data_IF_014496335479
#
_entry.id   IF_014496335479
#
_cell.length_a   1.000
_cell.length_b   1.000
_cell.length_c   1.000
_cell.angle_alpha   90.00
_cell.angle_beta   90.00
_cell.angle_gamma   90.00
#
_symmetry.space_group_name_H-M   'P 1'
#
loop_
_entity.id
_entity.type
_entity.pdbx_description
1 polymer ?
#
# COMPACT_ATOMS: atom_id res chain seq x y z
N UNK A 1 12.07 -11.09 -33.44
CA UNK A 1 10.90 -11.53 -33.33
C UNK A 1 11.47 -13.47 -32.58
N UNK A 2 10.44 -13.25 -31.31
CA UNK A 2 10.85 -14.44 -30.68
C UNK A 2 9.47 -15.56 -30.60
N UNK A 3 10.21 -16.50 -31.48
CA UNK A 3 9.05 -17.51 -31.85
C UNK A 3 9.53 -18.41 -30.21
N UNK A 4 8.35 -18.50 -29.39
CA UNK A 4 8.15 -19.30 -28.62
C UNK A 4 7.24 -20.97 -29.01
N UNK A 5 8.13 -22.02 -29.35
CA UNK A 5 7.53 -23.25 -29.24
C UNK A 5 7.59 -24.43 -28.21
N UNK A 6 6.44 -25.13 -28.19
CA UNK A 6 6.36 -26.19 -27.08
C UNK A 6 5.71 -27.14 -27.67
N UNK A 7 7.14 -28.44 -27.01
CA UNK A 7 6.67 -29.39 -28.01
C UNK A 7 5.50 -29.70 -26.55
N UNK A 8 4.94 -30.55 -27.71
CA UNK A 8 3.66 -31.26 -26.98
C UNK A 8 3.41 -32.70 -26.89
N UNK A 9 4.25 -33.62 -26.68
CA UNK A 9 4.25 -34.88 -26.75
C UNK A 9 6.43 -35.14 -26.42
N UNK A 10 6.40 -36.39 -25.37
CA UNK A 10 7.86 -36.98 -24.80
C UNK A 10 8.40 -37.12 -25.53
N UNK A 11 9.71 -36.94 -25.85
CA UNK A 11 10.37 -37.94 -27.15
C UNK A 11 11.80 -36.64 -27.44
N UNK A 12 12.08 -37.48 -28.71
CA UNK A 12 13.23 -36.97 -29.36
C UNK A 12 13.25 -35.79 -29.90
N UNK A 13 13.28 -34.33 -29.96
CA UNK A 13 12.76 -33.58 -31.33
C UNK A 13 14.62 -32.98 -32.03
N UNK A 14 14.42 -32.68 -32.83
CA UNK A 14 15.23 -31.99 -34.00
C UNK A 14 15.06 -30.46 -33.84
N UNK A 15 15.60 -29.61 -33.88
CA UNK A 15 15.46 -28.45 -33.41
C UNK A 15 16.52 -28.06 -35.13
N UNK A 16 15.94 -27.31 -35.98
CA UNK A 16 16.71 -26.77 -37.29
C UNK A 16 17.20 -25.39 -37.14
N UNK A 17 18.00 -24.97 -36.99
CA UNK A 17 18.05 -23.49 -37.13
C UNK A 17 18.85 -22.74 -38.49
N UNK A 18 18.38 -22.03 -38.90
CA UNK A 18 19.08 -22.00 -40.87
C UNK A 18 19.34 -20.35 -40.40
N UNK A 19 20.26 -19.68 -41.04
CA UNK A 19 20.70 -18.17 -41.61
C UNK A 19 21.18 -18.29 -42.48
N UNK A 20 20.27 -17.29 -43.35
CA UNK A 20 20.00 -17.53 -45.03
C UNK A 20 20.72 -18.82 -45.61
N UNK A 21 19.59 -19.75 -45.23
CA UNK A 21 19.52 -20.79 -45.65
C UNK A 21 20.60 -21.99 -45.72
N UNK A 22 21.46 -21.24 -44.61
CA UNK A 22 22.57 -22.28 -43.80
C UNK A 22 22.57 -22.44 -42.69
N UNK A 23 22.76 -23.72 -42.01
CA UNK A 23 22.93 -24.46 -40.62
C UNK A 23 23.37 -23.31 -39.96
N UNK A 24 22.98 -22.73 -38.82
CA UNK A 24 23.18 -22.15 -38.01
C UNK A 24 24.10 -22.70 -36.66
N UNK A 25 25.48 -22.96 -36.49
CA UNK A 25 26.44 -23.59 -35.34
C UNK A 25 26.22 -24.81 -35.83
N UNK A 26 25.61 -25.87 -34.84
CA UNK A 26 25.61 -26.98 -34.71
C UNK A 26 24.05 -27.49 -35.00
N UNK A 27 23.41 -27.42 -35.74
CA UNK A 27 21.83 -27.75 -36.65
C UNK A 27 22.07 -29.16 -36.94
N UNK A 28 21.19 -29.65 -37.05
CA UNK A 28 20.22 -29.51 -36.08
C UNK A 28 20.35 -30.05 -34.86
N UNK A 29 19.51 -29.41 -33.77
CA UNK A 29 19.94 -29.65 -32.46
C UNK A 29 19.22 -30.64 -31.91
N UNK A 30 19.58 -31.67 -31.00
CA UNK A 30 18.76 -32.74 -30.64
C UNK A 30 18.06 -32.64 -29.37
N UNK A 31 16.82 -32.09 -28.90
CA UNK A 31 16.44 -31.98 -27.75
C UNK A 31 15.88 -33.18 -27.26
N UNK A 32 16.18 -33.71 -26.09
CA UNK A 32 14.94 -34.26 -25.47
C UNK A 32 14.01 -33.94 -24.51
N UNK A 33 12.90 -34.14 -24.88
CA UNK A 33 11.34 -33.89 -23.85
C UNK A 33 11.24 -35.01 -22.69
N UNK A 34 11.43 -35.17 -21.85
CA UNK A 34 11.35 -36.07 -20.82
C UNK A 34 9.80 -36.22 -20.26
N UNK A 35 9.36 -37.13 -19.87
CA UNK A 35 8.16 -36.90 -19.28
C UNK A 35 7.91 -36.57 -18.00
N UNK A 36 7.34 -35.70 -17.30
CA UNK A 36 7.09 -35.28 -16.55
C UNK A 36 7.16 -33.61 -17.08
N UNK A 37 7.57 -32.98 -18.01
CA UNK A 37 7.03 -31.32 -18.38
C UNK A 37 5.23 -31.18 -18.43
N UNK A 38 4.94 -31.58 -17.31
CA UNK A 38 3.11 -31.42 -17.20
C UNK A 38 2.72 -30.01 -18.07
N UNK A 39 1.99 -29.56 -18.87
CA UNK A 39 1.32 -28.77 -19.76
C UNK A 39 0.71 -28.26 -18.20
N UNK A 40 1.21 -26.74 -18.09
CA UNK A 40 1.10 -25.81 -17.41
C UNK A 40 -0.44 -25.66 -17.33
N UNK A 41 -1.39 -25.87 -16.22
CA UNK A 41 -2.77 -25.80 -15.62
C UNK A 41 -3.30 -24.74 -15.01
N UNK A 42 -3.17 -23.40 -15.71
CA UNK A 42 -3.74 -22.21 -14.82
C UNK A 42 -4.81 -22.39 -13.97
N UNK A 43 -5.93 -23.43 -14.46
CA UNK A 43 -7.11 -23.15 -13.50
C UNK A 43 -6.66 -24.63 -12.00
N UNK A 44 -5.66 -25.15 -11.94
CA UNK A 44 -5.11 -25.94 -10.82
C UNK A 44 -4.49 -24.75 -9.74
N UNK A 45 -4.33 -23.72 -10.11
CA UNK A 45 -3.40 -22.71 -9.18
C UNK A 45 -4.56 -21.79 -8.10
N UNK A 46 -3.67 -21.86 -7.41
CA UNK A 46 -4.86 -21.70 -6.24
C UNK A 46 -4.38 -20.21 -5.46
N UNK A 47 -5.09 -19.10 -5.34
CA UNK A 47 -4.33 -18.06 -4.68
C UNK A 47 -5.49 -17.69 -3.24
N UNK A 48 -5.01 -17.47 -2.09
CA UNK A 48 -5.31 -17.12 -1.14
C UNK A 48 -4.62 -16.69 -0.01
N UNK A 49 -5.44 -15.85 1.10
CA UNK A 49 -4.82 -14.78 1.91
C UNK A 49 -5.05 -13.79 2.39
N UNK A 50 -4.99 -13.24 3.33
CA UNK A 50 -5.59 -11.88 3.62
C UNK A 50 -5.49 -10.81 2.82
N UNK A 51 -4.21 -10.72 2.12
CA UNK A 51 -3.97 -9.71 0.79
C UNK A 51 -4.83 -10.08 -0.36
N UNK A 52 -5.49 -10.67 -0.54
CA UNK A 52 -6.42 -10.68 -1.33
C UNK A 52 -7.64 -10.21 -1.49
N UNK A 53 -7.77 -10.01 0.22
CA UNK A 53 -9.47 -9.48 0.71
C UNK A 53 -9.72 -8.16 1.35
N UNK A 54 -8.51 -7.79 1.92
CA UNK A 54 -7.90 -6.28 2.54
C UNK A 54 -7.01 -5.81 2.19
N UNK A 55 -6.32 -4.98 1.91
CA UNK A 55 -5.38 -4.17 2.74
C UNK A 55 -4.95 -3.21 3.72
N UNK A 56 -4.32 -2.46 4.04
CA UNK A 56 -4.16 -1.16 5.43
C UNK A 56 -2.60 -0.21 4.64
N UNK A 57 -3.00 0.66 4.14
CA UNK A 57 -1.98 1.80 4.10
C UNK A 57 -0.98 1.68 4.66
N UNK A 58 0.52 1.58 3.67
CA UNK A 58 1.39 1.44 4.31
C UNK A 58 2.18 0.28 5.29
N UNK A 59 1.25 -0.95 5.29
CA UNK A 59 1.09 -1.97 6.07
C UNK A 59 1.39 -3.17 4.75
N UNK A 60 1.86 -4.18 4.98
CA UNK A 60 2.45 -5.09 4.28
C UNK A 60 1.16 -6.19 3.95
N UNK A 61 0.43 -6.23 3.25
CA UNK A 61 -0.22 -7.16 3.19
C UNK A 61 0.17 -8.58 1.93
N UNK A 62 -0.32 -9.98 2.55
CA UNK A 62 0.47 -11.25 2.36
C UNK A 62 -0.71 -12.03 1.70
N UNK A 63 -0.47 -12.72 0.54
CA UNK A 63 -1.08 -13.88 0.07
C UNK A 63 0.06 -14.96 -0.85
N UNK A 64 -0.69 -16.18 -0.45
CA UNK A 64 -0.09 -17.46 -1.17
C UNK A 64 -0.76 -17.87 -2.49
N UNK A 65 0.20 -17.81 -3.45
CA UNK A 65 0.06 -18.32 -4.54
C UNK A 65 0.37 -20.21 -4.34
N UNK A 66 -0.03 -21.33 -4.57
CA UNK A 66 -0.13 -22.63 -4.59
C UNK A 66 -0.67 -23.19 -6.41
N UNK A 67 0.94 -23.39 -6.69
CA UNK A 67 1.23 -23.74 -8.29
C UNK A 67 1.22 -25.27 -7.75
N UNK A 68 1.31 -25.71 -7.24
CA UNK A 68 2.08 -26.97 -6.84
C UNK A 68 1.56 -28.15 -7.83
N UNK A 69 0.44 -27.98 -8.19
CA UNK A 69 -0.05 -28.95 -8.95
C UNK A 69 -0.85 -28.29 -10.65
N UNK A 70 0.07 -27.14 -10.37
CA UNK A 70 -0.17 -26.69 -11.94
C UNK A 70 0.62 -26.95 -13.07
N UNK A 71 1.91 -27.23 -13.07
CA UNK A 71 2.43 -28.37 -14.11
C UNK A 71 4.04 -27.13 -13.78
N UNK A 72 4.31 -26.73 -15.01
CA UNK A 72 5.58 -26.31 -14.77
C UNK A 72 5.27 -24.77 -15.35
N UNK A 73 5.55 -23.25 -15.27
CA UNK A 73 4.82 -22.25 -15.34
C UNK A 73 5.70 -21.03 -14.48
N UNK A 74 5.70 -20.14 -15.22
CA UNK A 74 5.99 -18.66 -14.35
C UNK A 74 4.60 -17.84 -13.95
N UNK A 75 5.28 -17.35 -12.55
CA UNK A 75 3.85 -16.84 -12.07
C UNK A 75 4.13 -15.52 -12.96
N UNK A 76 3.00 -14.53 -13.22
CA UNK A 76 2.67 -13.51 -13.41
C UNK A 76 2.08 -12.62 -12.40
N UNK A 77 2.87 -11.40 -11.48
CA UNK A 77 2.12 -10.80 -10.82
C UNK A 77 2.09 -9.13 -11.61
N UNK A 78 0.90 -8.53 -11.22
CA UNK A 78 0.47 -7.52 -11.52
C UNK A 78 -0.69 -6.54 -10.62
N UNK A 79 -0.34 -5.42 -9.70
CA UNK A 79 -1.11 -4.53 -8.79
C UNK A 79 -1.29 -3.05 -9.64
N UNK A 80 -2.78 -2.72 -9.90
CA UNK A 80 -3.30 -2.09 -10.64
C UNK A 80 -3.86 -1.34 -9.81
N UNK A 81 -3.60 0.25 -8.97
CA UNK A 81 -4.48 1.30 -8.24
C UNK A 81 -4.43 2.39 -8.09
N UNK A 82 -4.33 3.02 -7.15
CA UNK A 82 -4.79 4.59 -7.20
C UNK A 82 -2.93 4.85 -6.70
N UNK A 83 -2.22 3.97 -6.67
CA UNK A 83 -0.72 4.38 -6.77
C UNK A 83 -0.04 3.23 -7.06
N UNK A 84 0.92 3.06 -7.42
CA UNK A 84 2.24 1.79 -7.54
C UNK A 84 2.66 1.35 -6.22
N UNK A 85 2.40 0.05 -5.79
CA UNK A 85 2.53 -0.89 -4.86
C UNK A 85 4.03 -1.39 -4.99
N UNK A 86 4.74 -1.30 -3.61
CA UNK A 86 6.12 -2.22 -3.67
C UNK A 86 5.54 -3.69 -3.38
N UNK A 87 6.09 -4.43 -4.19
CA UNK A 87 6.07 -6.14 -4.51
C UNK A 87 6.97 -6.63 -4.37
N UNK A 88 7.09 -8.03 -3.64
CA UNK A 88 7.68 -9.19 -3.03
C UNK A 88 7.40 -9.91 -3.35
N UNK A 89 7.27 -11.06 -4.01
CA UNK A 89 7.22 -12.26 -4.35
C UNK A 89 8.13 -13.23 -4.07
N UNK A 90 8.16 -14.51 -2.98
CA UNK A 90 9.47 -15.22 -2.94
C UNK A 90 8.71 -16.96 -3.06
N UNK A 91 9.51 -17.69 -3.97
CA UNK A 91 9.09 -18.84 -4.14
C UNK A 91 9.98 -19.62 -3.35
N UNK A 92 8.67 -20.52 -2.36
CA UNK A 92 9.13 -21.58 -1.20
C UNK A 92 9.86 -22.75 -1.93
N UNK A 93 10.04 -23.45 -3.10
CA UNK A 93 10.75 -23.97 -3.51
C UNK A 93 9.78 -25.83 -3.96
N UNK A 94 8.40 -25.23 -3.27
CA UNK A 94 7.73 -26.70 -3.29
C UNK A 94 6.63 -26.42 -4.21
N UNK A 95 6.74 -25.31 -4.99
CA UNK A 95 5.42 -24.57 -5.87
C UNK A 95 4.41 -23.99 -5.50
N UNK A 96 4.98 -23.41 -3.94
CA UNK A 96 4.01 -22.18 -3.55
C UNK A 96 4.81 -20.95 -3.54
N UNK A 97 4.28 -19.91 -3.91
CA UNK A 97 4.92 -18.80 -3.66
C UNK A 97 4.28 -17.79 -2.63
N UNK A 98 5.31 -16.94 -1.74
CA UNK A 98 4.73 -16.20 -0.62
C UNK A 98 4.45 -14.85 -1.51
N UNK A 99 3.84 -14.20 -1.51
CA UNK A 99 2.94 -13.15 -1.84
C UNK A 99 3.01 -11.62 -1.21
N UNK A 100 3.75 -10.63 -0.85
CA UNK A 100 3.92 -9.51 0.13
C UNK A 100 3.81 -8.31 -0.81
N UNK A 101 2.85 -7.48 -0.70
CA UNK A 101 2.78 -5.79 -1.35
C UNK A 101 2.16 -4.94 -0.41
N UNK A 102 2.55 -3.42 -0.43
CA UNK A 102 2.89 -2.23 0.48
C UNK A 102 1.52 -1.42 -0.59
N UNK A 103 0.66 -0.91 -0.46
CA UNK A 103 -0.24 0.26 -0.79
C UNK A 103 0.05 1.23 -0.20
N UNK A 104 0.65 2.49 -1.02
CA UNK A 104 1.01 3.47 0.03
C UNK A 104 -0.62 4.61 0.15
N UNK A 105 -1.30 4.41 -0.66
CA UNK A 105 -2.78 5.08 -0.73
C UNK A 105 -3.66 4.22 -0.64
N UNK A 106 -4.79 4.80 0.34
CA UNK A 106 -6.55 4.01 0.07
C UNK A 106 -6.89 3.98 -0.96
N UNK A 107 -7.91 3.14 -1.18
CA UNK A 107 -8.54 2.95 -2.66
C UNK A 107 -8.74 1.79 -3.12
N UNK A 108 -9.06 1.29 -3.84
CA UNK A 108 -9.55 -0.04 -4.78
C UNK A 108 -8.02 -0.36 -5.57
N UNK A 109 -7.44 -1.48 -5.09
CA UNK A 109 -6.06 -2.13 -5.89
C UNK A 109 -6.96 -3.39 -6.78
N UNK A 110 -6.38 -3.73 -7.77
CA UNK A 110 -6.80 -5.21 -8.71
C UNK A 110 -5.48 -5.87 -8.76
N UNK A 111 -5.19 -6.84 -8.43
CA UNK A 111 -4.33 -7.98 -8.53
C UNK A 111 -4.84 -8.46 -9.74
N UNK A 112 -3.96 -8.84 -10.89
CA UNK A 112 -4.09 -9.40 -11.88
C UNK A 112 -2.53 -10.76 -11.55
N UNK A 113 -3.56 -11.89 -11.59
CA UNK A 113 -2.26 -12.60 -11.20
C UNK A 113 -2.46 -14.14 -12.59
N UNK A 114 -1.07 -14.21 -13.25
CA UNK A 114 -1.46 -15.24 -14.16
C UNK A 114 -0.25 -16.20 -14.06
N UNK A 115 -0.96 -17.40 -14.42
CA UNK A 115 0.65 -18.68 -14.75
C UNK A 115 0.35 -18.95 -16.23
N UNK A 116 1.82 -19.26 -16.64
CA UNK A 116 2.05 -19.16 -18.20
C UNK A 116 0.97 -18.73 -19.07
N UNK A 117 1.45 -17.07 -18.56
CA UNK A 117 0.35 -15.99 -19.39
C UNK A 117 -1.18 -16.46 -19.39
N UNK A 118 -1.15 -16.76 -18.47
CA UNK A 118 -2.63 -16.95 -18.60
C UNK A 118 -3.74 -16.79 -16.84
N UNK A 119 -4.65 -16.14 -16.81
CA UNK A 119 -5.33 -15.66 -15.75
C UNK A 119 -5.23 -17.18 -15.13
N UNK A 120 -5.21 -16.94 -13.70
CA UNK A 120 -5.76 -18.00 -12.88
C UNK A 120 -7.36 -17.71 -12.30
N UNK A 121 -7.48 -18.64 -11.62
CA UNK A 121 -9.01 -18.93 -10.87
C UNK A 121 -9.16 -17.55 -9.96
N UNK A 122 -10.40 -16.44 -10.08
CA UNK A 122 -10.74 -15.62 -9.03
C UNK A 122 -9.89 -14.37 -9.65
N UNK A 123 -8.83 -13.84 -10.42
CA UNK A 123 -7.78 -12.91 -10.85
C UNK A 123 -9.28 -12.55 -11.96
N UNK A 124 -8.97 -10.96 -11.85
CA UNK A 124 -8.07 -10.27 -10.82
C UNK A 124 -8.80 -9.88 -9.57
N UNK A 125 -8.36 -10.06 -8.31
CA UNK A 125 -8.68 -9.71 -7.04
C UNK A 125 -8.72 -8.61 -6.77
N UNK A 126 -10.07 -8.31 -6.72
CA UNK A 126 -10.45 -6.71 -6.21
C UNK A 126 -9.86 -6.74 -5.01
N UNK A 127 -9.05 -5.41 -4.10
CA UNK A 127 -9.05 -5.44 -3.22
C UNK A 127 -9.04 -3.93 -2.26
N UNK A 128 -9.84 -3.98 -1.31
CA UNK A 128 -10.03 -2.50 -0.84
C UNK A 128 -8.48 -2.14 0.13
N UNK A 129 -8.07 -1.23 -0.27
CA UNK A 129 -7.31 -0.76 0.77
C UNK A 129 -7.52 0.43 2.08
N UNK A 130 -7.50 0.14 3.15
CA UNK A 130 -8.41 1.24 3.84
C UNK A 130 -7.06 2.05 4.44
N UNK A 131 -7.21 3.10 5.35
CA UNK A 131 -6.31 3.91 6.27
C UNK A 131 -6.40 2.96 7.47
N UNK A 132 -5.25 2.82 8.16
CA UNK A 132 -5.60 2.19 10.13
C UNK A 132 -6.21 2.97 10.63
N UNK A 133 -6.74 2.62 11.73
CA UNK A 133 -7.95 3.61 12.61
C UNK A 133 -7.33 4.62 13.19
N UNK A 134 -7.86 4.87 13.55
CA UNK A 134 -7.52 6.63 14.12
C UNK A 134 -6.58 6.29 15.33
N UNK A 135 -5.96 6.76 15.44
CA UNK A 135 -4.54 6.64 17.28
C UNK A 135 -4.16 8.48 17.19
N UNK A 136 -4.82 8.71 17.99
CA UNK A 136 -4.27 10.38 18.38
C UNK A 136 -3.09 10.20 19.09
N UNK A 137 -2.38 9.23 19.72
CA UNK A 137 -0.90 9.13 20.20
C UNK A 137 0.09 9.38 19.03
N UNK A 138 -0.49 9.23 18.00
CA UNK A 138 0.58 9.27 16.96
C UNK A 138 0.41 10.74 15.92
N UNK A 139 -0.56 11.39 16.77
CA UNK A 139 -0.18 13.40 16.09
C UNK A 139 0.60 13.76 17.11
N UNK A 140 1.00 14.43 16.46
CA UNK A 140 2.84 15.45 16.79
C UNK A 140 1.89 16.93 16.71
N UNK A 141 2.08 17.82 18.02
CA UNK A 141 2.04 19.28 18.14
C UNK A 141 3.08 19.61 17.81
N UNK A 142 3.46 20.91 17.05
CA UNK A 142 4.54 21.86 17.01
C UNK A 142 4.17 23.29 17.21
N UNK A 143 4.51 24.12 17.89
CA UNK A 143 4.85 25.30 18.34
C UNK A 143 3.53 25.53 19.25
N UNK A 144 3.31 24.60 19.96
CA UNK A 144 1.79 24.84 21.06
C UNK A 144 2.12 25.96 22.49
N UNK A 145 3.50 26.17 22.33
CA UNK A 145 4.00 27.48 22.88
C UNK A 145 3.98 28.64 23.07
N UNK A 146 3.86 28.46 21.57
CA UNK A 146 3.64 30.35 20.57
C UNK A 146 2.31 30.34 20.69
N UNK A 147 1.84 31.78 21.31
CA UNK A 147 0.56 32.39 21.29
C UNK A 147 0.46 32.27 19.95
N UNK A 148 -1.30 32.14 19.50
CA UNK A 148 -2.02 32.67 17.90
C UNK A 148 -1.91 31.64 17.05
N UNK A 149 -0.67 30.72 16.88
CA UNK A 149 -0.63 29.70 15.91
C UNK A 149 0.47 28.40 16.78
N UNK A 150 -0.04 27.11 16.24
CA UNK A 150 0.45 26.12 16.26
C UNK A 150 0.23 25.05 14.83
N UNK A 151 1.15 24.35 15.03
CA UNK A 151 1.42 22.71 13.97
C UNK A 151 0.56 21.36 14.31
N UNK A 152 -0.56 20.64 13.43
CA UNK A 152 -0.51 19.41 13.90
C UNK A 152 -0.60 18.51 12.49
N UNK A 153 0.34 17.35 13.02
CA UNK A 153 0.57 17.02 12.16
C UNK A 153 -0.22 14.99 12.63
N UNK A 154 -0.88 14.94 11.44
CA UNK A 154 -1.50 13.29 12.14
C UNK A 154 -1.36 12.71 10.65
N UNK A 155 -0.55 12.52 9.98
CA UNK A 155 -0.04 11.89 8.31
C UNK A 155 -0.15 10.50 8.86
N UNK A 156 0.71 9.91 9.79
CA UNK A 156 0.24 8.81 10.73
C UNK A 156 -0.32 8.02 11.73
N UNK A 157 -1.62 8.56 11.85
CA UNK A 157 -2.37 8.70 12.99
C UNK A 157 -3.49 7.52 12.77
N UNK A 158 -3.66 7.56 11.40
CA UNK A 158 -4.96 6.87 10.86
C UNK A 158 -6.27 7.55 10.35
N UNK A 159 -6.67 7.60 10.49
CA UNK A 159 -8.36 7.81 10.50
C UNK A 159 -8.40 8.74 8.71
N UNK A 160 -9.67 9.35 8.99
CA UNK A 160 -10.18 10.30 7.81
C UNK A 160 -10.18 11.45 7.78
N UNK A 161 -9.03 11.62 8.80
CA UNK A 161 -8.71 13.56 8.57
C UNK A 161 -9.76 14.72 9.74
N UNK A 162 -10.80 13.88 10.53
CA UNK A 162 -11.09 14.69 11.39
C UNK A 162 -10.27 15.44 12.56
N UNK A 163 -9.62 16.41 12.76
CA UNK A 163 -9.23 17.37 14.00
C UNK A 163 -10.65 17.83 14.10
N UNK A 164 -10.23 18.39 15.50
CA UNK A 164 -10.99 19.31 16.43
C UNK A 164 -10.33 19.75 17.38
N UNK A 165 -10.42 21.27 16.93
CA UNK A 165 -9.91 22.15 17.92
C UNK A 165 -10.58 22.81 18.92
N UNK A 166 -10.62 23.32 19.93
CA UNK A 166 -11.15 24.24 20.80
C UNK A 166 -10.12 24.93 21.54
N UNK A 167 -10.55 25.93 21.75
CA UNK A 167 -9.67 27.56 22.28
C UNK A 167 -10.87 28.06 23.36
N UNK A 168 -10.47 27.77 24.45
CA UNK A 168 -10.94 29.05 25.40
C UNK A 168 -10.06 30.06 26.28
N UNK A 169 -10.59 30.78 26.46
CA UNK A 169 -9.66 32.33 27.14
C UNK A 169 -10.26 32.07 28.58
N UNK A 170 -9.53 33.06 29.45
CA UNK A 170 -10.06 33.20 31.00
C UNK A 170 -10.99 33.51 31.43
N UNK A 171 -11.45 34.76 30.15
CA UNK A 171 -12.79 35.49 30.76
C UNK A 171 -13.49 35.42 29.80
N UNK A 172 -13.05 35.18 28.06
CA UNK A 172 -13.46 35.61 27.07
C UNK A 172 -13.11 34.47 25.93
N UNK A 173 -14.47 34.10 25.31
CA UNK A 173 -14.17 33.43 24.39
C UNK A 173 -13.10 33.63 23.58
N UNK A 174 -12.63 32.68 22.73
CA UNK A 174 -11.67 32.75 21.49
C UNK A 174 -12.54 33.39 20.56
N UNK A 175 -12.16 34.70 19.90
CA UNK A 175 -13.09 35.14 18.59
C UNK A 175 -13.11 34.67 17.44
N UNK A 176 -11.76 33.72 17.32
CA UNK A 176 -11.64 32.87 15.62
C UNK A 176 -10.26 32.07 16.03
N UNK A 177 -10.69 30.67 15.42
CA UNK A 177 -10.26 29.63 15.21
C UNK A 177 -10.05 29.04 14.11
N UNK A 178 -8.93 29.50 13.16
CA UNK A 178 -8.83 28.10 12.00
C UNK A 178 -8.05 26.90 11.70
N UNK A 179 -8.88 26.25 11.33
CA UNK A 179 -7.85 24.69 10.97
C UNK A 179 -7.34 25.12 9.08
N UNK A 180 -6.12 25.12 8.86
CA UNK A 180 -5.92 24.53 7.55
C UNK A 180 -5.57 23.64 7.42
N UNK A 181 -6.05 22.65 6.52
CA UNK A 181 -5.37 21.41 6.23
C UNK A 181 -4.26 21.77 5.03
N UNK A 182 -3.47 21.07 4.89
CA UNK A 182 -1.98 21.54 3.96
C UNK A 182 -2.25 20.10 3.13
N UNK A 183 -3.09 18.82 3.02
CA UNK A 183 -3.19 17.99 2.14
C UNK A 183 -3.07 17.09 2.31
N UNK A 184 -1.56 16.49 3.49
CA UNK A 184 -0.92 15.48 3.83
C UNK A 184 -1.46 14.78 4.79
N UNK A 185 -2.63 15.04 5.75
CA UNK A 185 -2.96 15.19 7.17
C UNK A 185 -2.04 16.31 8.38
N UNK A 186 -1.43 17.00 7.72
CA UNK A 186 -0.92 18.32 8.26
C UNK A 186 -1.88 19.40 8.77
N UNK A 187 -2.29 19.61 9.78
CA UNK A 187 -2.76 20.76 9.80
C UNK A 187 -2.06 22.54 10.56
N UNK A 188 -2.26 23.74 9.87
CA UNK A 188 -1.68 24.64 10.42
C UNK A 188 -3.17 25.30 10.97
N UNK A 189 -2.80 25.88 12.70
CA UNK A 189 -3.88 26.20 13.65
C UNK A 189 -3.97 27.50 14.16
N UNK A 190 -4.10 28.57 13.76
CA UNK A 190 -4.21 29.64 14.10
C UNK A 190 -5.42 29.90 15.02
N UNK A 191 -5.32 31.31 16.32
CA UNK A 191 -6.45 31.74 16.77
C UNK A 191 -6.38 33.01 17.10
N UNK A 192 -7.16 33.53 17.23
CA UNK A 192 -7.19 34.96 18.26
C UNK A 192 -7.63 35.06 19.64
N UNK A 193 -7.01 35.60 20.79
CA UNK A 193 -7.84 35.52 22.02
C UNK A 193 -6.87 37.33 22.12
N UNK A 194 -8.11 38.53 22.69
CA UNK A 194 -7.01 39.53 22.92
C UNK A 194 -7.35 39.40 24.59
N UNK A 195 -7.42 39.14 25.15
CA UNK A 195 -7.21 39.67 26.38
C UNK A 195 -5.74 38.08 26.61
N UNK A 196 -4.92 39.27 27.54
CA UNK A 196 -3.81 38.40 28.47
C UNK A 196 -4.59 37.51 29.53
N UNK A 197 -3.56 36.33 29.99
CA UNK A 197 -3.82 35.07 30.62
C UNK A 197 -3.74 34.10 30.36
N UNK A 198 -4.31 33.25 30.67
CA UNK A 198 -4.51 31.64 30.50
C UNK A 198 -5.21 30.93 29.80
N UNK A 199 -4.75 30.51 28.47
CA UNK A 199 -5.74 29.92 27.66
C UNK A 199 -5.64 28.71 27.30
N UNK A 200 -6.61 27.77 27.51
CA UNK A 200 -6.70 26.31 27.70
C UNK A 200 -6.92 25.84 25.98
N UNK A 201 -6.12 25.44 25.44
CA UNK A 201 -6.15 24.80 24.04
C UNK A 201 -6.14 23.47 24.12
N UNK A 202 -7.62 22.68 23.44
CA UNK A 202 -7.97 21.55 23.49
C UNK A 202 -7.81 20.87 21.68
N UNK A 203 -7.08 19.51 21.97
CA UNK A 203 -6.73 19.17 20.70
C UNK A 203 -7.63 18.05 20.36
N UNK A 204 -8.23 17.04 19.66
CA UNK A 204 -8.53 15.39 19.40
C UNK A 204 -8.48 15.57 18.02
N UNK A 205 -8.51 14.13 17.80
CA UNK A 205 -7.73 13.12 16.73
C UNK A 205 -9.34 12.37 16.85
N UNK A 206 -10.42 12.64 16.02
CA UNK A 206 -11.39 11.47 16.17
C UNK A 206 -12.39 11.47 17.42
N UNK A 207 -11.99 12.72 18.09
CA UNK A 207 -12.54 12.44 19.55
C UNK A 207 -11.79 11.97 20.46
N UNK A 208 -10.43 11.51 20.05
CA UNK A 208 -9.43 11.38 21.01
C UNK A 208 -8.35 12.37 21.16
N UNK A 209 -8.28 12.76 22.83
CA UNK A 209 -7.51 13.94 22.43
C UNK A 209 -5.85 13.57 22.38
N UNK A 210 -5.11 14.33 22.29
CA UNK A 210 -3.47 14.42 21.93
C UNK A 210 -3.08 14.26 22.90
N UNK A 211 -1.79 13.63 22.66
CA UNK A 211 -1.07 13.53 23.79
C UNK A 211 -0.43 15.10 24.81
N UNK A 212 -0.78 15.48 26.37
CA UNK A 212 -0.97 16.57 26.46
C UNK A 212 -1.91 17.50 26.13
N UNK A 213 -2.83 17.10 25.68
CA UNK A 213 -4.35 18.11 25.33
C UNK A 213 -5.47 17.89 26.84
N UNK A 214 -5.87 18.80 27.25
CA UNK A 214 -5.74 19.91 26.74
C UNK A 214 -4.39 20.89 27.36
N UNK A 215 -4.20 21.45 26.31
CA UNK A 215 -2.37 22.86 27.03
C UNK A 215 -3.16 24.04 27.52
N UNK A 216 -2.06 24.49 27.83
CA UNK A 216 -2.39 25.78 28.78
C UNK A 216 -1.29 26.60 28.12
N UNK A 217 -1.96 27.70 27.56
CA UNK A 217 -1.02 28.61 27.13
C UNK A 217 -0.99 29.80 28.15
N UNK A 218 0.35 30.92 28.33
CA UNK A 218 -0.21 32.02 28.37
C UNK A 218 -0.37 32.87 27.59
N UNK A 219 -1.35 33.71 27.46
CA UNK A 219 -1.18 35.24 26.58
C UNK A 219 0.03 36.39 27.03
N UNK A 220 0.45 37.23 26.98
CA UNK A 220 1.71 37.79 27.69
C UNK A 220 0.30 39.15 27.19
N UNK A 221 0.58 40.41 28.12
CA UNK A 221 -0.02 41.81 27.53
C UNK A 221 0.57 42.23 26.35
N UNK A 222 -0.33 42.80 25.70
CA UNK A 222 0.79 43.76 24.12
C UNK A 222 1.13 44.37 24.76
N UNK A 223 3.06 44.82 24.45
CA UNK A 223 3.85 45.47 24.83
C UNK A 223 3.17 47.12 24.32
N UNK A 224 3.11 47.78 25.05
CA UNK A 224 2.22 48.89 24.18
C UNK A 224 3.21 49.74 23.99
#
# INVERSE_FOLDING_TARGET
MCIRDRPKDVGQYEVKVDYNKKPAGQSPYKVNVAPGASMPKPDQVRAYGPGLERAVVNEPAEFTVDASNAGVGDIGLAINGPAECQVDCVDNGDGTFHCTYVAPKPGLYNIDLKFADQDVPGAPFSVPCERPPPDASKCVIKGIENPGKFKVDCANAGGSGLLEVGVSGAYVPCEYVSVRHNGDFTFDVSYDIREPGETTISVSWHGQHLKGSPFTVVIGEAEV
#
